data_IF_507707233045
#
_entry.id   IF_507707233045
#
_cell.length_a   1.000
_cell.length_b   1.000
_cell.length_c   1.000
_cell.angle_alpha   90.00
_cell.angle_beta   90.00
_cell.angle_gamma   90.00
#
_symmetry.space_group_name_H-M   'P 1'
#
loop_
_entity.id
_entity.type
_entity.pdbx_description
1 polymer ?
#
# COMPACT_ATOMS: atom_id res chain seq x y z
N UNK A 1 -2.28 -7.56 -11.15
CA UNK A 1 -0.84 -7.14 -10.18
C UNK A 1 -0.53 -7.74 -9.47
N UNK A 2 1.03 -8.00 -9.56
CA UNK A 2 2.25 -9.08 -9.24
C UNK A 2 1.92 -8.65 -7.82
N UNK A 3 1.67 -9.85 -6.84
CA UNK A 3 1.88 -9.48 -5.39
C UNK A 3 3.42 -9.54 -5.08
N UNK A 4 4.52 -8.87 -5.26
CA UNK A 4 5.83 -9.05 -4.82
C UNK A 4 5.45 -8.55 -3.29
N UNK A 5 6.47 -9.40 -2.42
CA UNK A 5 6.30 -9.07 -1.15
C UNK A 5 7.03 -8.10 -0.28
N UNK A 6 5.83 -6.95 -0.72
CA UNK A 6 6.47 -5.45 0.01
C UNK A 6 6.87 -5.81 1.44
N UNK A 7 6.04 -6.76 1.78
CA UNK A 7 6.15 -6.68 3.05
C UNK A 7 7.08 -7.41 3.80
N UNK A 8 7.93 -8.68 3.06
CA UNK A 8 9.51 -9.41 3.89
C UNK A 8 10.05 -8.42 3.95
N UNK A 9 10.51 -7.41 2.84
CA UNK A 9 11.77 -6.17 3.38
C UNK A 9 11.43 -5.46 3.72
N UNK A 10 10.48 -5.10 4.09
CA UNK A 10 9.61 -4.04 5.60
C UNK A 10 10.15 -5.16 6.62
N UNK A 11 9.67 -6.52 6.78
CA UNK A 11 10.19 -7.18 7.94
C UNK A 11 11.69 -7.05 8.23
N UNK A 12 12.50 -7.03 7.10
CA UNK A 12 13.78 -7.40 7.22
C UNK A 12 14.11 -5.88 7.81
N UNK A 13 13.75 -4.93 7.18
CA UNK A 13 14.51 -4.07 7.72
C UNK A 13 13.77 -3.36 9.52
N UNK A 14 12.57 -3.78 9.94
CA UNK A 14 12.22 -3.50 10.82
C UNK A 14 12.87 -4.56 11.91
N UNK A 15 13.09 -5.52 11.12
CA UNK A 15 13.32 -7.27 12.32
C UNK A 15 12.07 -7.31 13.26
N UNK A 16 11.08 -6.93 12.14
CA UNK A 16 10.13 -7.62 12.95
C UNK A 16 9.22 -8.64 11.93
N UNK A 17 9.20 -9.87 13.33
CA UNK A 17 8.59 -11.37 12.00
C UNK A 17 7.35 -11.23 11.82
N UNK A 18 6.61 -10.75 12.02
CA UNK A 18 4.83 -10.10 12.53
C UNK A 18 4.54 -8.99 11.06
N UNK A 19 5.25 -8.45 9.99
CA UNK A 19 4.76 -7.48 9.24
C UNK A 19 4.58 -7.82 8.22
N UNK A 20 4.72 -9.06 7.44
CA UNK A 20 3.71 -10.06 6.70
C UNK A 20 2.47 -9.71 6.51
N UNK A 21 1.56 -9.07 7.22
CA UNK A 21 0.56 -9.41 7.80
C UNK A 21 -0.60 -7.87 7.69
N UNK A 22 0.95 -7.03 7.65
CA UNK A 22 0.18 -5.66 7.39
C UNK A 22 -0.38 -4.90 6.69
N UNK A 23 -1.20 -4.31 6.39
CA UNK A 23 -1.76 -2.88 5.50
C UNK A 23 -0.82 -2.07 5.31
N UNK A 24 -0.58 -1.49 4.71
CA UNK A 24 0.24 -0.25 4.12
C UNK A 24 0.09 0.62 4.91
N UNK A 25 -1.23 0.58 5.57
CA UNK A 25 -0.86 2.02 6.68
C UNK A 25 -0.98 1.95 7.90
N UNK A 26 -1.07 0.58 8.25
CA UNK A 26 0.00 -0.16 10.01
C UNK A 26 1.13 -0.13 9.40
N UNK A 27 1.86 -0.59 8.45
CA UNK A 27 3.14 -0.22 8.18
C UNK A 27 3.71 0.73 8.33
N UNK A 28 2.98 2.02 7.67
CA UNK A 28 3.05 3.54 7.51
C UNK A 28 2.98 3.66 8.90
N UNK A 29 2.36 3.57 9.99
CA UNK A 29 2.24 3.64 10.88
C UNK A 29 3.79 3.36 12.02
N UNK A 30 4.02 1.97 11.98
CA UNK A 30 4.50 1.36 12.38
C UNK A 30 6.18 2.19 11.69
N UNK A 31 6.38 2.95 10.75
CA UNK A 31 7.24 3.57 9.99
C UNK A 31 7.52 5.08 10.86
N UNK A 32 6.46 5.43 11.59
CA UNK A 32 5.98 6.92 12.42
C UNK A 32 5.41 7.88 11.05
N UNK A 33 4.68 7.26 9.82
CA UNK A 33 3.76 8.13 8.84
C UNK A 33 2.61 8.04 9.52
N UNK A 34 1.58 9.02 9.42
CA UNK A 34 0.01 9.45 10.08
C UNK A 34 -0.75 9.19 8.67
N UNK A 35 -0.90 8.42 7.67
CA UNK A 35 -1.16 7.52 6.72
C UNK A 35 -2.52 7.35 6.64
N UNK A 36 -3.48 7.69 6.39
CA UNK A 36 -5.00 7.39 6.62
C UNK A 36 -5.57 6.89 4.95
N UNK A 37 -6.35 5.73 4.95
CA UNK A 37 -7.39 5.45 4.49
C UNK A 37 -7.86 6.45 3.83
N UNK A 38 -8.43 6.67 2.66
CA UNK A 38 -8.93 7.14 2.11
C UNK A 38 -10.86 6.52 2.21
N UNK A 39 -11.68 7.21 2.94
CA UNK A 39 -12.78 6.63 3.28
C UNK A 39 -13.92 5.45 2.72
N UNK A 40 -13.10 5.31 1.10
CA UNK A 40 -13.71 4.24 0.05
C UNK A 40 -13.14 2.98 0.37
N UNK A 41 -13.25 1.90 0.82
CA UNK A 41 -12.64 0.76 0.66
C UNK A 41 -12.29 0.56 -0.76
N UNK A 42 -10.83 -0.26 -1.42
CA UNK A 42 -10.45 -0.86 -2.43
C UNK A 42 -11.66 -1.18 -3.77
N UNK A 43 -11.48 -0.55 -4.78
CA UNK A 43 -12.61 -1.28 -5.68
C UNK A 43 -12.25 -2.30 -5.86
N UNK A 44 -13.21 -3.34 -5.38
CA UNK A 44 -13.51 -4.76 -5.66
C UNK A 44 -13.36 -5.31 -7.26
N UNK A 45 -12.36 -4.99 -7.99
CA UNK A 45 -11.54 -5.24 -9.27
C UNK A 45 -11.32 -6.71 -9.49
N UNK A 46 -12.15 -7.91 -10.00
CA UNK A 46 -11.83 -8.83 -10.56
C UNK A 46 -11.17 -8.61 -11.92
N UNK A 47 -9.89 -9.34 -11.75
CA UNK A 47 -9.20 -9.24 -12.78
C UNK A 47 -9.67 -8.88 -14.17
N UNK A 48 -10.52 -9.83 -14.71
CA UNK A 48 -11.24 -10.26 -16.05
C UNK A 48 -11.91 -8.91 -16.16
N UNK A 49 -12.38 -8.21 -14.82
CA UNK A 49 -13.42 -6.77 -14.94
C UNK A 49 -12.68 -5.45 -15.55
N UNK A 50 -11.31 -5.65 -15.36
CA UNK A 50 -10.82 -4.47 -14.91
C UNK A 50 -10.06 -3.80 -15.94
N UNK A 51 -9.67 -4.69 -17.13
CA UNK A 51 -9.94 -4.55 -18.38
C UNK A 51 -11.09 -4.08 -19.29
N UNK A 52 -12.15 -3.70 -18.75
CA UNK A 52 -13.54 -3.89 -18.93
C UNK A 52 -14.27 -2.14 -18.29
N UNK A 53 -13.49 -1.94 -16.72
CA UNK A 53 -14.25 -1.21 -16.12
C UNK A 53 -13.73 0.05 -16.02
N UNK A 54 -14.71 1.16 -16.67
CA UNK A 54 -14.79 2.42 -16.43
C UNK A 54 -14.65 3.02 -14.95
N UNK A 55 -13.22 3.30 -14.71
CA UNK A 55 -12.85 3.62 -13.83
C UNK A 55 -13.85 4.91 -13.09
N UNK A 56 -14.37 5.10 -12.33
CA UNK A 56 -14.94 6.44 -11.47
C UNK A 56 -13.39 7.53 -10.95
N UNK A 57 -13.78 8.98 -10.74
CA UNK A 57 -12.75 9.38 -10.73
C UNK A 57 -12.46 9.24 -9.07
N UNK A 58 -12.92 8.84 -8.22
CA UNK A 58 -12.99 8.33 -6.97
C UNK A 58 -12.22 7.13 -6.84
N UNK A 59 -12.18 6.00 -7.93
CA UNK A 59 -11.38 5.36 -8.38
C UNK A 59 -10.38 5.25 -8.55
N UNK A 60 -9.92 6.26 -9.83
CA UNK A 60 -8.66 6.81 -9.60
C UNK A 60 -7.66 7.72 -8.76
N UNK A 61 -8.71 8.24 -8.03
CA UNK A 61 -8.24 9.61 -6.42
C UNK A 61 -7.54 8.45 -5.69
N UNK A 62 -8.44 7.04 -5.83
CA UNK A 62 -7.73 5.96 -4.48
C UNK A 62 -6.31 5.39 -4.72
N UNK A 63 -6.50 4.96 -6.15
CA UNK A 63 -5.01 4.96 -6.80
C UNK A 63 -3.79 5.31 -6.83
N UNK A 64 -4.38 6.81 -7.11
CA UNK A 64 -3.12 7.50 -6.93
C UNK A 64 -2.54 7.98 -5.11
N UNK A 65 -3.76 8.10 -4.82
CA UNK A 65 -3.42 7.74 -3.18
C UNK A 65 -2.69 6.87 -2.42
N UNK A 66 -2.69 5.57 -2.57
CA UNK A 66 -2.23 4.49 -2.62
C UNK A 66 -1.03 4.33 -3.00
N UNK A 67 -0.82 4.82 -3.98
CA UNK A 67 0.81 4.90 -4.67
C UNK A 67 1.23 5.77 -4.37
N UNK A 68 1.20 6.72 -3.83
CA UNK A 68 1.60 7.77 -3.09
C UNK A 68 2.24 7.70 -1.81
N UNK A 69 0.90 6.65 -0.54
CA UNK A 69 1.06 6.57 0.29
C UNK A 69 2.47 5.51 0.48
N UNK A 70 2.35 4.27 -0.70
CA UNK A 70 3.49 3.16 -0.97
C UNK A 70 5.01 3.94 -1.04
N UNK A 71 4.80 5.14 -1.77
CA UNK A 71 6.06 5.34 -2.30
C UNK A 71 6.57 5.72 -0.74
N UNK A 72 6.19 6.87 -0.08
CA UNK A 72 6.37 7.57 0.96
C UNK A 72 6.79 6.26 2.04
N UNK A 73 6.03 5.62 2.60
CA UNK A 73 6.46 4.11 3.29
C UNK A 73 7.72 3.26 2.86
N UNK A 74 8.26 3.40 1.33
CA UNK A 74 9.22 2.95 0.66
C UNK A 74 10.53 3.99 1.14
N UNK A 75 10.54 4.83 0.78
CA UNK A 75 11.43 6.24 0.60
C UNK A 75 11.82 6.00 2.42
N UNK A 76 10.86 5.80 3.97
CA UNK A 76 11.38 6.11 4.93
C UNK A 76 12.03 4.60 4.99
N UNK A 77 11.69 3.42 4.63
CA UNK A 77 12.66 1.80 4.88
C UNK A 77 13.73 1.91 4.62
N UNK A 78 14.06 2.84 3.40
CA UNK A 78 15.78 3.21 2.32
C UNK A 78 16.44 3.76 3.49
N UNK A 79 15.77 5.07 3.85
CA UNK A 79 16.15 5.84 4.74
C UNK A 79 16.75 4.96 6.19
N UNK A 80 16.01 3.93 6.33
CA UNK A 80 16.09 3.18 7.82
C UNK A 80 17.59 2.30 7.62
N UNK A 81 17.89 1.86 6.32
CA UNK A 81 19.35 1.02 6.01
C UNK A 81 20.62 1.49 6.00
#
# INVERSE_FOLDING_TARGET
MIPIRHTDLAATILRKLSLPKLDLYELAGEVGLDLKPLSRASPDLDADIFCAHIFSEEDVKYAIHNFYASDLVGYKLVGML
#
